data_IF_428479638640
#
_entry.id   IF_428479638640
#
_cell.length_a   1.000
_cell.length_b   1.000
_cell.length_c   1.000
_cell.angle_alpha   90.00
_cell.angle_beta   90.00
_cell.angle_gamma   90.00
#
_symmetry.space_group_name_H-M   'P 1'
#
loop_
_entity.id
_entity.type
_entity.pdbx_description
1 polymer ?
#
# COMPACT_ATOMS: atom_id res chain seq x y z
N UNK A 1 14.82 3.77 30.19
CA UNK A 1 14.78 3.73 28.95
C UNK A 1 13.97 2.62 28.17
N UNK A 2 13.58 2.43 26.98
CA UNK A 2 12.82 0.64 27.15
C UNK A 2 13.77 0.47 25.40
N UNK A 3 14.85 -0.43 26.02
CA UNK A 3 15.56 -1.20 24.74
C UNK A 3 14.88 -1.83 23.97
N UNK A 4 15.55 -2.69 22.61
CA UNK A 4 15.13 -3.79 22.15
C UNK A 4 15.58 -5.21 22.61
N UNK A 5 15.82 -6.17 21.62
CA UNK A 5 16.39 -7.28 22.18
C UNK A 5 17.79 -6.85 22.04
N UNK A 6 18.45 -6.15 21.50
CA UNK A 6 19.50 -5.70 21.51
C UNK A 6 20.68 -4.92 22.35
N UNK A 7 19.33 -4.04 22.90
CA UNK A 7 20.05 -3.11 24.25
C UNK A 7 19.85 -1.66 23.17
N UNK A 8 19.59 -1.61 22.06
CA UNK A 8 19.37 -0.15 21.38
C UNK A 8 18.18 0.17 22.02
N UNK A 9 18.05 1.52 21.83
CA UNK A 9 16.61 2.44 22.38
C UNK A 9 15.54 2.25 21.49
N UNK A 10 14.22 2.07 22.05
CA UNK A 10 13.16 2.02 20.91
C UNK A 10 13.25 3.33 19.94
N UNK A 11 12.29 3.16 18.58
CA UNK A 11 12.20 4.54 17.96
C UNK A 11 11.06 4.90 18.76
N UNK A 12 10.83 6.49 18.76
CA UNK A 12 10.03 7.05 18.80
C UNK A 12 8.26 6.59 18.47
N UNK A 13 7.91 6.34 17.64
CA UNK A 13 7.06 5.22 17.26
C UNK A 13 6.43 3.96 17.95
N UNK A 14 7.46 3.45 17.86
CA UNK A 14 7.31 2.19 18.95
C UNK A 14 7.33 2.74 20.12
N UNK A 15 8.09 3.57 20.98
CA UNK A 15 6.86 4.05 22.35
C UNK A 15 6.10 4.35 22.09
N UNK A 16 5.38 5.61 21.37
CA UNK A 16 4.07 5.79 21.46
C UNK A 16 3.27 5.11 20.71
N UNK A 17 3.35 4.24 20.37
CA UNK A 17 2.36 2.80 20.27
C UNK A 17 2.35 1.54 21.55
N UNK A 18 3.40 1.46 21.92
CA UNK A 18 3.29 0.88 22.94
C UNK A 18 2.79 1.78 23.77
N UNK A 19 3.09 2.71 24.25
CA UNK A 19 1.77 3.71 25.26
C UNK A 19 0.77 3.93 24.99
N UNK A 20 -0.12 3.68 23.59
CA UNK A 20 -1.47 4.15 22.98
C UNK A 20 -1.90 2.74 23.60
N UNK A 21 -1.18 1.64 24.07
CA UNK A 21 -1.38 0.32 24.15
C UNK A 21 -1.77 -0.04 25.43
N UNK A 22 -1.03 0.43 26.44
CA UNK A 22 -1.28 0.37 27.73
C UNK A 22 -2.14 1.38 28.24
N UNK A 23 -2.09 2.69 27.94
CA UNK A 23 -3.26 3.81 27.74
C UNK A 23 -4.60 3.09 27.38
N UNK A 24 -5.10 2.71 26.67
CA UNK A 24 -6.34 1.87 26.22
C UNK A 24 -6.38 0.65 27.25
N UNK A 25 -5.88 -0.14 27.79
CA UNK A 25 -5.91 -1.06 28.73
C UNK A 25 -6.30 -0.57 30.08
N UNK A 26 -5.71 0.91 30.48
CA UNK A 26 -5.18 1.03 31.68
C UNK A 26 -7.18 1.49 31.85
N UNK A 27 -7.19 2.29 30.50
CA UNK A 27 -8.99 3.04 30.42
C UNK A 27 -9.83 2.20 30.73
N UNK A 28 -9.63 0.78 30.22
CA UNK A 28 -10.33 -0.50 29.99
C UNK A 28 -10.56 -0.63 31.59
N UNK A 29 -9.67 -0.66 32.59
CA UNK A 29 -9.40 -1.56 33.73
C UNK A 29 -9.87 0.00 34.72
N UNK A 30 -10.22 1.26 34.67
CA UNK A 30 -10.36 2.44 34.96
C UNK A 30 -12.68 2.32 35.18
N UNK A 31 -12.56 2.05 33.38
CA UNK A 31 -14.22 1.82 33.81
C UNK A 31 -14.69 0.09 33.81
N UNK A 32 -14.01 -0.59 34.64
CA UNK A 32 -14.34 -2.11 35.26
C UNK A 32 -14.09 -1.63 36.51
N UNK A 33 -13.64 -0.95 36.94
CA UNK A 33 -13.79 -0.17 38.57
C UNK A 33 -12.54 -0.88 38.98
N UNK A 34 -11.43 -1.13 38.12
CA UNK A 34 -10.07 -2.30 39.02
C UNK A 34 -9.07 -1.24 39.59
N UNK A 35 -8.95 -0.04 38.81
CA UNK A 35 -8.41 1.32 39.19
C UNK A 35 -8.91 2.65 39.37
N UNK A 36 -8.78 3.56 40.46
CA UNK A 36 -9.20 4.82 40.14
C UNK A 36 -9.01 5.49 38.88
N UNK A 37 -7.84 5.74 38.62
CA UNK A 37 -7.37 6.78 37.84
C UNK A 37 -6.32 6.08 36.47
N UNK A 38 -6.61 6.52 35.21
CA UNK A 38 -5.36 5.61 34.29
C UNK A 38 -3.76 6.55 34.86
N UNK A 39 -2.78 5.81 35.29
CA UNK A 39 -1.93 6.26 35.69
C UNK A 39 -0.94 6.59 34.04
N UNK A 40 -1.38 6.44 32.95
CA UNK A 40 -0.94 6.54 31.91
C UNK A 40 -1.13 8.16 31.19
N UNK A 41 -1.61 8.77 31.75
CA UNK A 41 -2.69 9.95 31.68
C UNK A 41 -1.30 10.85 31.86
N UNK A 42 -0.83 12.20 30.97
CA UNK A 42 -0.22 13.21 31.52
C UNK A 42 1.72 12.53 31.08
N UNK A 43 1.79 11.15 30.52
CA UNK A 43 2.89 10.70 30.66
C UNK A 43 3.72 11.64 29.05
N UNK A 44 5.10 12.15 29.66
CA UNK A 44 5.63 13.08 28.38
C UNK A 44 5.82 11.48 26.99
N UNK A 45 6.15 11.80 25.84
CA UNK A 45 6.09 10.92 24.88
C UNK A 45 6.87 11.93 23.75
N UNK A 46 7.77 10.93 23.40
CA UNK A 46 9.08 11.59 22.63
C UNK A 46 8.08 12.70 21.25
N UNK A 47 8.64 13.61 21.00
CA UNK A 47 7.73 14.39 19.29
C UNK A 47 7.46 13.49 18.19
N UNK A 48 6.19 13.42 17.79
CA UNK A 48 6.05 12.81 16.30
C UNK A 48 6.90 13.28 15.22
N UNK A 49 7.96 12.88 14.57
CA UNK A 49 8.15 13.59 13.68
C UNK A 49 7.99 13.01 12.22
N UNK A 50 6.93 13.93 11.82
CA UNK A 50 6.73 13.70 10.30
C UNK A 50 7.67 12.96 9.30
N UNK A 51 7.93 12.00 8.66
CA UNK A 51 8.74 11.33 8.21
C UNK A 51 8.13 12.17 6.93
N UNK A 52 8.75 12.43 5.85
CA UNK A 52 8.92 13.15 4.44
C UNK A 52 8.46 11.68 3.28
N UNK A 53 7.40 11.84 2.81
CA UNK A 53 7.39 11.04 1.92
C UNK A 53 8.03 10.97 0.46
N UNK A 54 8.62 9.95 0.02
CA UNK A 54 9.08 9.41 -1.01
C UNK A 54 8.78 9.30 -2.48
N UNK A 55 8.63 10.64 -3.36
CA UNK A 55 8.51 10.49 -4.74
C UNK A 55 8.53 10.51 -5.61
N UNK A 56 8.81 9.16 -6.75
CA UNK A 56 10.06 8.83 -7.83
C UNK A 56 9.31 10.22 -8.83
N UNK A 57 10.64 10.87 -9.25
CA UNK A 57 10.58 11.34 -10.34
C UNK A 57 10.14 11.35 -11.80
N UNK A 58 9.76 11.68 -12.38
CA UNK A 58 9.84 11.35 -13.98
C UNK A 58 10.18 10.23 -14.72
N UNK A 59 11.62 10.51 -14.57
CA UNK A 59 13.11 10.20 -14.97
C UNK A 59 13.43 8.78 -13.83
N UNK A 60 13.17 8.80 -13.01
CA UNK A 60 13.69 7.58 -11.81
C UNK A 60 12.26 6.50 -12.20
N UNK A 61 10.71 6.84 -12.95
CA UNK A 61 10.28 6.21 -12.97
C UNK A 61 10.00 5.33 -13.95
N UNK A 62 10.87 5.89 -15.16
CA UNK A 62 10.74 5.55 -16.50
C UNK A 62 12.37 4.56 -16.75
N UNK A 63 12.83 4.87 -15.65
CA UNK A 63 14.24 3.62 -15.44
C UNK A 63 14.04 2.76 -14.27
N UNK A 64 12.84 3.34 -13.46
CA UNK A 64 12.19 1.65 -12.88
C UNK A 64 11.22 0.94 -13.38
N UNK A 65 10.52 1.46 -14.54
CA UNK A 65 9.57 0.59 -15.09
C UNK A 65 10.55 -0.25 -16.22
N UNK A 66 11.57 0.28 -16.84
CA UNK A 66 12.44 -0.30 -18.27
C UNK A 66 12.51 -1.65 -16.98
N UNK A 67 13.62 -1.50 -16.09
CA UNK A 67 14.14 -2.19 -15.21
C UNK A 67 13.16 -2.91 -14.65
N UNK A 68 11.81 -2.77 -14.26
CA UNK A 68 11.34 -3.55 -13.87
C UNK A 68 10.49 -4.67 -14.99
N UNK A 69 10.39 -3.81 -16.81
CA UNK A 69 10.57 -4.96 -17.46
C UNK A 69 10.99 -5.84 -17.88
N UNK A 70 12.38 -5.58 -17.40
CA UNK A 70 13.68 -6.41 -17.75
C UNK A 70 13.78 -8.01 -16.72
N UNK A 71 13.21 -7.12 -15.84
CA UNK A 71 13.09 -8.60 -14.13
C UNK A 71 11.57 -9.31 -14.36
N UNK A 72 10.98 -8.99 -15.29
CA UNK A 72 9.33 -9.54 -15.65
C UNK A 72 8.23 -9.04 -14.48
N UNK A 73 8.41 -8.09 -13.84
CA UNK A 73 7.43 -7.32 -12.70
C UNK A 73 6.68 -6.03 -13.62
N UNK A 74 6.99 -5.66 -14.41
CA UNK A 74 6.47 -4.81 -15.34
C UNK A 74 4.90 -4.34 -15.19
N UNK A 75 3.82 -5.45 -15.42
CA UNK A 75 2.83 -5.49 -15.26
C UNK A 75 2.24 -4.75 -13.67
N UNK A 76 3.46 -5.75 -12.75
CA UNK A 76 2.41 -5.47 -11.13
C UNK A 76 2.45 -3.86 -11.12
N UNK A 77 3.80 -3.38 -11.49
CA UNK A 77 4.58 -2.35 -11.18
C UNK A 77 3.80 -1.05 -11.71
N UNK A 78 3.71 -1.21 -13.04
CA UNK A 78 2.28 -0.36 -14.11
C UNK A 78 0.57 -0.33 -13.70
N UNK A 79 0.25 -1.43 -13.08
CA UNK A 79 -0.73 -1.33 -12.65
C UNK A 79 -0.85 -0.38 -11.01
N UNK A 80 0.26 -1.04 -10.46
CA UNK A 80 0.36 0.00 -9.13
C UNK A 80 0.34 1.94 -8.90
N UNK A 81 1.44 2.29 -10.17
CA UNK A 81 1.32 3.36 -10.71
C UNK A 81 -0.25 3.76 -11.30
N UNK A 82 -0.53 3.11 -12.15
CA UNK A 82 -1.62 3.44 -12.59
C UNK A 82 -2.90 3.55 -11.88
N UNK A 83 -2.93 3.06 -10.61
CA UNK A 83 -4.15 2.73 -9.88
C UNK A 83 -4.34 3.39 -7.86
N UNK A 84 -2.55 3.49 -7.82
CA UNK A 84 -2.16 3.71 -6.30
C UNK A 84 -3.05 3.00 -5.27
N UNK A 85 -3.21 1.37 -5.78
CA UNK A 85 -3.35 0.37 -4.87
C UNK A 85 -2.83 0.17 -3.76
N UNK A 86 -3.70 -0.36 -2.73
CA UNK A 86 -2.48 -1.01 -1.16
C UNK A 86 -2.14 -2.46 -1.86
N UNK A 87 -1.10 -2.36 -1.15
CA UNK A 87 -0.21 -3.78 -1.99
C UNK A 87 -1.10 -4.87 -2.10
N UNK A 88 -1.98 -4.95 -0.38
CA UNK A 88 -2.56 -6.28 -0.76
C UNK A 88 -3.91 -6.27 -1.36
N UNK A 89 -4.32 -5.33 -2.36
CA UNK A 89 -5.60 -5.16 -3.24
C UNK A 89 -4.80 -5.72 -4.25
N UNK A 90 -3.88 -4.83 -4.86
CA UNK A 90 -3.10 -5.01 -5.63
C UNK A 90 -2.82 -6.93 -6.30
N UNK A 91 -2.21 -7.35 -4.94
CA UNK A 91 -2.08 -8.80 -5.18
C UNK A 91 -3.21 -9.75 -5.03
N UNK A 92 -4.22 -9.27 -4.70
CA UNK A 92 -5.40 -10.13 -4.80
C UNK A 92 -6.85 -9.95 -5.90
N UNK A 93 -5.68 -9.00 -6.87
CA UNK A 93 -6.68 -9.27 -8.46
C UNK A 93 -6.21 -9.95 -9.00
N UNK A 94 -8.00 -10.33 -9.62
CA UNK A 94 -8.18 -11.77 -10.05
C UNK A 94 -8.26 -11.01 -11.61
N UNK A 95 -8.47 -12.05 -12.86
CA UNK A 95 -8.82 -11.47 -14.19
C UNK A 95 -10.38 -11.02 -14.03
N UNK A 96 -11.31 -11.75 -13.56
CA UNK A 96 -12.63 -11.50 -13.28
C UNK A 96 -12.91 -10.06 -12.68
N UNK A 97 -11.54 -9.43 -11.99
CA UNK A 97 -12.11 -7.77 -11.88
C UNK A 97 -11.81 -6.83 -12.57
N UNK A 98 -11.61 -7.43 -13.79
CA UNK A 98 -11.08 -6.31 -14.92
C UNK A 98 -11.72 -6.66 -15.90
N UNK A 99 -12.89 -5.40 -16.15
CA UNK A 99 -13.46 -5.10 -17.68
C UNK A 99 -12.96 -4.94 -18.46
N UNK A 100 -12.78 -5.53 -19.57
CA UNK A 100 -11.84 -5.32 -21.20
C UNK A 100 -12.28 -4.91 -21.74
N UNK A 101 -13.69 -4.63 -22.06
CA UNK A 101 -13.79 -3.67 -22.74
C UNK A 101 -14.25 -2.39 -22.07
N UNK A 102 -14.25 -2.01 -20.91
CA UNK A 102 -14.83 -0.91 -20.14
C UNK A 102 -13.82 -0.28 -19.37
N UNK A 103 -12.55 -1.03 -19.49
CA UNK A 103 -11.70 -0.71 -18.57
C UNK A 103 -11.58 -0.64 -16.90
N UNK A 104 -13.19 -1.21 -16.36
CA UNK A 104 -13.24 -0.53 -14.67
C UNK A 104 -12.75 -1.92 -14.34
N UNK A 105 -11.71 -1.37 -13.39
CA UNK A 105 -11.49 -2.86 -12.46
C UNK A 105 -11.91 -2.72 -11.28
N UNK A 106 -12.65 -3.71 -10.69
CA UNK A 106 -13.47 -3.66 -9.55
C UNK A 106 -12.31 -4.02 -8.60
N UNK A 107 -12.06 -3.04 -7.42
CA UNK A 107 -11.18 -3.65 -6.02
C UNK A 107 -12.00 -4.11 -4.54
N UNK A 108 -12.23 -5.32 -4.29
CA UNK A 108 -13.12 -5.77 -3.75
C UNK A 108 -12.63 -7.21 -2.61
N UNK A 109 -11.02 -6.90 -2.83
CA UNK A 109 -10.23 -7.93 -1.96
C UNK A 109 -9.39 -7.95 -1.91
N UNK A 110 -8.48 -7.60 -0.86
CA UNK A 110 -7.21 -7.83 -0.36
C UNK A 110 -6.67 -9.37 0.43
N UNK A 111 -5.65 -9.35 -0.09
CA UNK A 111 -4.92 -10.22 0.51
C UNK A 111 -3.58 -9.39 1.36
N UNK A 112 -3.31 -10.91 2.48
CA UNK A 112 -2.18 -10.67 3.20
C UNK A 112 -1.68 -11.69 4.32
N UNK A 113 -0.39 -11.28 4.88
CA UNK A 113 0.30 -12.88 5.21
C UNK A 113 0.17 -12.99 6.85
N UNK A 114 -0.10 -14.16 7.06
CA UNK A 114 0.01 -14.61 8.61
C UNK A 114 0.42 -15.72 8.96
N UNK A 115 1.42 -15.57 9.05
CA UNK A 115 2.91 -16.47 9.66
C UNK A 115 2.79 -17.46 8.61
N UNK A 116 3.24 -17.14 7.20
CA UNK A 116 3.44 -17.42 6.16
C UNK A 116 2.12 -18.08 5.55
N UNK A 117 1.40 -17.95 6.04
CA UNK A 117 -0.25 -18.48 5.21
C UNK A 117 -1.08 -16.75 4.98
N UNK A 118 -1.15 -16.89 3.37
CA UNK A 118 -2.31 -16.05 2.26
C UNK A 118 -3.36 -16.33 3.05
N UNK A 119 -3.89 -14.93 3.43
CA UNK A 119 -5.46 -14.55 3.46
C UNK A 119 -5.96 -13.95 2.56
N UNK A 120 -6.94 -14.21 2.63
CA UNK A 120 -8.04 -13.35 1.00
C UNK A 120 -9.26 -12.95 2.20
N UNK A 121 -9.07 -11.39 2.11
CA UNK A 121 -10.67 -11.24 2.99
C UNK A 121 -11.06 -9.93 2.15
N UNK A 122 -12.43 -9.72 2.13
CA UNK A 122 -13.07 -8.68 1.68
C UNK A 122 -12.64 -7.41 2.74
N UNK A 123 -12.44 -6.19 2.11
CA UNK A 123 -11.88 -4.95 2.96
C UNK A 123 -12.89 -4.47 4.04
N UNK A 124 -12.45 -4.51 5.15
CA UNK A 124 -13.13 -4.07 6.58
C UNK A 124 -14.54 -2.77 6.36
N UNK A 125 -14.34 -1.84 5.25
CA UNK A 125 -14.79 -0.93 5.61
C UNK A 125 -15.56 -0.76 3.61
N UNK A 126 -16.70 -0.25 3.89
CA UNK A 126 -17.41 -0.10 2.65
C UNK A 126 -16.64 1.02 1.65
N UNK A 127 -16.12 2.02 1.60
CA UNK A 127 -14.89 2.69 1.18
C UNK A 127 -13.95 2.27 0.50
N UNK A 128 -13.92 1.06 1.18
CA UNK A 128 -12.39 -0.02 0.30
C UNK A 128 -12.69 -0.86 -1.19
N UNK A 129 -14.12 -0.95 -1.06
CA UNK A 129 -14.63 -1.64 -2.36
C UNK A 129 -15.05 -0.44 -3.07
N UNK A 130 -14.20 -0.18 -4.48
CA UNK A 130 -14.58 0.33 -5.32
C UNK A 130 -14.11 -0.09 -6.93
N UNK A 131 -14.50 0.91 -7.40
CA UNK A 131 -14.18 0.65 -9.25
C UNK A 131 -13.87 1.98 -9.83
N UNK A 132 -12.50 1.97 -10.29
CA UNK A 132 -11.22 2.41 -10.56
C UNK A 132 -11.58 1.92 -12.22
N UNK A 133 -11.48 2.55 -13.25
CA UNK A 133 -11.31 2.77 -14.13
C UNK A 133 -10.09 3.35 -15.14
N UNK A 134 -9.21 2.32 -15.64
CA UNK A 134 -8.03 2.53 -15.83
C UNK A 134 -7.56 2.84 -17.39
N UNK A 135 -6.73 3.88 -17.80
CA UNK A 135 -6.18 4.00 -18.91
C UNK A 135 -6.29 3.34 -20.00
N UNK A 136 -7.21 3.52 -21.15
CA UNK A 136 -6.88 2.04 -22.52
C UNK A 136 -5.30 1.82 -22.81
N UNK A 137 -4.31 2.46 -22.49
CA UNK A 137 -3.02 2.14 -22.93
C UNK A 137 -2.56 0.88 -21.39
N UNK A 138 -2.90 1.12 -20.57
CA UNK A 138 -2.75 0.03 -19.53
C UNK A 138 -3.72 -1.12 -19.55
N UNK A 139 -4.99 -0.72 -20.09
CA UNK A 139 -5.74 -1.50 -20.25
C UNK A 139 -5.18 -3.17 -21.23
N UNK A 140 -4.56 -2.54 -22.59
CA UNK A 140 -4.16 -3.32 -23.91
C UNK A 140 -2.68 -3.77 -23.08
N UNK A 141 -1.99 -3.43 -22.10
CA UNK A 141 -0.86 -4.14 -21.79
C UNK A 141 -1.05 -5.48 -21.03
N UNK A 142 -2.36 -5.12 -20.27
CA UNK A 142 -2.93 -6.40 -19.20
C UNK A 142 -3.73 -7.37 -20.10
N UNK A 143 -4.14 -6.87 -21.39
CA UNK A 143 -4.56 -7.55 -22.03
C UNK A 143 -3.58 -8.57 -22.78
N UNK A 144 -2.71 -7.78 -23.15
CA UNK A 144 -1.37 -9.03 -23.74
C UNK A 144 -0.79 -10.00 -22.49
N UNK A 145 -0.69 -9.16 -21.67
CA UNK A 145 -0.17 -9.50 -20.44
C UNK A 145 -1.17 -10.97 -19.92
N UNK A 146 -2.34 -10.74 -20.25
CA UNK A 146 -3.17 -12.33 -19.84
C UNK A 146 -2.86 -13.65 -20.86
N UNK A 147 -2.34 -12.92 -21.77
CA UNK A 147 -2.11 -14.37 -22.90
C UNK A 147 -0.75 -15.21 -22.33
N UNK A 148 -0.29 -14.59 -21.79
CA UNK A 148 1.10 -15.36 -20.91
C UNK A 148 0.75 -16.40 -19.47
N UNK A 149 -0.49 -15.29 -18.64
CA UNK A 149 -0.62 -15.98 -17.54
C UNK A 149 -2.00 -17.28 -17.64
N UNK A 150 -1.34 -18.57 -16.92
CA UNK A 150 -2.53 -19.64 -17.12
C UNK A 150 -2.79 -19.33 -15.68
N UNK A 151 -3.58 -18.42 -15.37
CA UNK A 151 -3.91 -18.53 -13.71
C UNK A 151 -4.92 -17.32 -13.77
N UNK A 152 -6.09 -17.90 -12.62
CA UNK A 152 -7.34 -16.82 -12.26
C UNK A 152 -6.62 -15.22 -11.62
N UNK A 153 -5.12 -15.51 -11.08
CA UNK A 153 -5.08 -14.70 -10.74
C UNK A 153 -3.83 -13.29 -11.60
N UNK A 154 -4.28 -12.09 -11.66
CA UNK A 154 -3.59 -11.34 -12.63
C UNK A 154 -1.78 -11.59 -12.27
N UNK A 155 -1.65 -11.62 -11.20
CA UNK A 155 -0.11 -11.64 -10.59
C UNK A 155 -0.02 -13.16 -9.62
N UNK A 156 0.34 -14.34 -10.30
CA UNK A 156 0.05 -15.83 -9.68
C UNK A 156 1.61 -15.82 -9.03
N UNK A 157 1.60 -16.60 -8.42
CA UNK A 157 2.79 -17.14 -7.67
C UNK A 157 3.97 -18.04 -8.81
N UNK A 158 5.36 -17.63 -8.47
CA UNK A 158 5.94 -18.68 -9.26
C UNK A 158 5.83 -20.26 -8.75
N UNK A 159 5.59 -20.31 -7.38
CA UNK A 159 6.06 -21.62 -6.73
C UNK A 159 4.67 -21.96 -5.78
N UNK A 160 4.04 -21.49 -5.53
CA UNK A 160 2.36 -22.24 -5.26
C UNK A 160 1.55 -22.15 -6.09
N UNK A 161 1.18 -23.44 -6.64
CA UNK A 161 -0.27 -23.40 -7.50
C UNK A 161 -1.19 -22.82 -7.06
N UNK A 162 -2.48 -22.01 -7.65
CA UNK A 162 -3.69 -21.44 -7.50
C UNK A 162 -3.37 -20.51 -6.64
N UNK A 163 -2.00 -19.63 -6.19
CA UNK A 163 -1.75 -19.44 -5.34
C UNK A 163 -1.32 -17.58 -5.87
N UNK A 164 -1.95 -16.22 -4.96
CA UNK A 164 -1.45 -14.57 -5.68
C UNK A 164 0.37 -14.91 -5.21
N UNK A 165 0.90 -14.10 -6.00
CA UNK A 165 2.12 -14.17 -5.49
C UNK A 165 2.52 -12.72 -4.15
N UNK A 166 3.11 -13.62 -3.14
CA UNK A 166 2.90 -13.08 -1.67
C UNK A 166 3.26 -11.61 -1.66
N UNK A 167 2.66 -10.49 -0.86
CA UNK A 167 3.07 -9.09 -0.84
C UNK A 167 4.49 -8.87 -0.09
N UNK A 168 5.27 -9.57 0.32
CA UNK A 168 6.60 -9.69 0.81
C UNK A 168 7.31 -10.24 -0.24
N UNK A 169 7.47 -10.86 -1.41
CA UNK A 169 7.96 -11.14 -2.74
C UNK A 169 8.10 -9.59 -3.29
N UNK A 170 7.07 -9.49 -3.63
CA UNK A 170 6.86 -7.88 -4.59
C UNK A 170 7.56 -6.79 -4.07
N UNK A 171 7.31 -6.69 -2.60
CA UNK A 171 7.93 -5.59 -1.74
C UNK A 171 9.70 -6.04 -2.25
N UNK A 172 9.86 -7.11 -1.75
CA UNK A 172 11.67 -7.31 -1.82
C UNK A 172 12.16 -7.01 -3.71
N UNK A 173 11.54 -7.25 -4.94
CA UNK A 173 11.68 -7.43 -5.87
C UNK A 173 11.63 -6.01 -6.30
N UNK A 174 10.60 -5.00 -5.42
CA UNK A 174 10.69 -3.65 -5.77
C UNK A 174 12.15 -3.09 -5.14
N UNK A 175 12.80 -3.30 -4.20
CA UNK A 175 13.99 -2.87 -3.92
C UNK A 175 14.82 -3.28 -4.67
N UNK A 176 14.83 -4.37 -5.67
CA UNK A 176 16.19 -4.90 -6.13
C UNK A 176 15.99 -4.12 -7.18
N UNK A 177 14.84 -3.77 -8.19
CA UNK A 177 14.37 -3.30 -9.19
C UNK A 177 14.59 -1.91 -9.07
N UNK A 178 14.38 -0.55 -7.70
CA UNK A 178 15.01 0.26 -7.45
C UNK A 178 16.42 1.02 -7.52
N UNK A 179 17.42 -0.61 -7.01
CA UNK A 179 18.18 -0.29 -6.74
C UNK A 179 19.19 -0.89 -8.57
N UNK A 180 18.97 -1.69 -8.83
CA UNK A 180 19.33 -1.89 -10.30
C UNK A 180 19.04 -0.50 -11.49
N UNK A 181 18.20 -0.38 -11.41
CA UNK A 181 17.29 0.89 -11.77
C UNK A 181 18.27 1.86 -11.63
N UNK A 182 19.23 2.19 -10.36
CA UNK A 182 19.62 3.64 -9.63
C UNK A 182 18.84 4.51 -9.16
N UNK A 183 17.53 4.21 -8.87
CA UNK A 183 16.53 5.06 -8.63
C UNK A 183 16.96 5.00 -6.75
N UNK A 184 15.71 6.44 -6.07
CA UNK A 184 15.88 6.32 -4.58
C UNK A 184 15.31 4.95 -4.12
N UNK A 185 15.48 4.62 -2.72
CA UNK A 185 14.87 3.32 -2.08
C UNK A 185 13.55 4.34 -1.28
N UNK A 186 12.31 3.33 -2.61
CA UNK A 186 10.82 3.97 -1.69
C UNK A 186 10.46 2.78 -1.19
N UNK A 187 9.39 3.12 0.02
CA UNK A 187 9.05 1.73 0.17
C UNK A 187 7.60 1.31 -0.97
N UNK A 188 6.86 0.12 -0.55
CA UNK A 188 5.98 -0.10 -1.90
C UNK A 188 4.68 1.24 -1.47
N UNK A 189 4.72 1.29 -0.24
CA UNK A 189 3.51 3.06 -0.19
C UNK A 189 3.73 3.74 -0.50
N UNK A 190 5.00 4.19 -0.82
CA UNK A 190 5.16 5.09 -1.67
C UNK A 190 5.17 5.58 -3.24
N UNK A 191 4.72 4.82 -3.49
CA UNK A 191 4.76 4.31 -5.34
C UNK A 191 2.89 4.70 -5.18
N UNK A 192 2.07 4.57 -4.06
CA UNK A 192 1.24 4.98 -4.47
C UNK A 192 0.86 6.81 -3.98
N UNK A 193 1.72 6.87 -3.38
CA UNK A 193 2.13 8.36 -2.92
C UNK A 193 2.63 9.12 -4.18
N UNK A 194 3.10 8.54 -5.19
CA UNK A 194 3.92 8.44 -6.35
C UNK A 194 2.55 8.78 -7.39
N UNK A 195 1.84 7.77 -7.07
CA UNK A 195 0.72 8.34 -8.01
C UNK A 195 -0.22 9.31 -8.00
N UNK A 196 -0.49 9.21 -6.63
CA UNK A 196 -0.91 10.23 -6.20
C UNK A 196 -1.17 12.24 -6.34
N UNK A 197 0.60 12.33 -5.85
CA UNK A 197 1.20 13.69 -6.34
C UNK A 197 0.82 13.61 -8.10
N UNK A 198 1.31 12.61 -8.94
CA UNK A 198 1.45 12.86 -9.89
C UNK A 198 -0.37 13.18 -11.00
N UNK A 199 -1.11 12.43 -10.52
CA UNK A 199 -2.34 12.42 -10.53
C UNK A 199 -2.70 14.22 -10.24
N UNK A 200 -2.81 14.47 -8.71
CA UNK A 200 -2.69 16.25 -8.86
C UNK A 200 -1.98 17.07 -9.34
N UNK A 201 -0.65 16.49 -9.92
CA UNK A 201 0.05 17.56 -10.52
C UNK A 201 -0.65 17.27 -12.30
N UNK A 202 -1.46 16.59 -12.72
CA UNK A 202 -2.16 16.29 -14.26
C UNK A 202 -3.48 16.51 -13.90
N UNK A 203 -4.03 17.38 -12.44
CA UNK A 203 -5.21 18.42 -13.10
C UNK A 203 -6.13 17.46 -12.13
N UNK A 204 -6.12 15.98 -11.86
CA UNK A 204 -7.06 15.55 -11.38
C UNK A 204 -7.61 16.06 -10.06
N UNK A 205 -9.36 16.25 -9.81
CA UNK A 205 -9.08 16.61 -8.13
C UNK A 205 -9.66 15.81 -7.42
N UNK A 206 -9.08 16.40 -5.99
CA UNK A 206 -9.14 15.71 -4.76
C UNK A 206 -10.04 14.76 -4.53
N UNK A 207 -11.70 14.85 -4.93
CA UNK A 207 -12.65 13.69 -4.63
C UNK A 207 -12.16 12.43 -5.32
N UNK A 208 -11.79 13.28 -6.65
CA UNK A 208 -11.58 11.94 -7.63
C UNK A 208 -10.79 10.95 -7.06
N UNK A 209 -9.35 11.59 -7.01
CA UNK A 209 -8.61 10.91 -6.44
C UNK A 209 -8.76 9.79 -5.14
N UNK A 210 -9.46 11.00 -4.02
CA UNK A 210 -9.93 10.46 -2.71
C UNK A 210 -10.41 8.94 -2.97
N UNK A 211 -11.71 9.11 -3.79
CA UNK A 211 -11.88 7.86 -4.42
C UNK A 211 -11.48 6.79 -5.07
N UNK A 212 -10.55 7.21 -6.05
CA UNK A 212 -9.55 6.25 -6.26
C UNK A 212 -8.49 5.40 -5.42
N UNK A 213 -8.35 5.94 -4.35
CA UNK A 213 -7.30 5.70 -3.27
C UNK A 213 -8.55 5.05 -2.21
N UNK A 214 -9.56 5.14 -2.32
CA UNK A 214 -10.55 4.72 -1.07
C UNK A 214 -9.94 5.01 -0.10
N UNK A 215 -9.73 6.14 0.21
CA UNK A 215 -9.78 7.17 1.67
C UNK A 215 -10.70 7.38 2.03
N UNK A 216 -10.84 7.46 3.33
CA UNK A 216 -12.32 7.67 4.33
C UNK A 216 -12.84 9.32 3.74
N UNK A 217 -11.55 9.92 3.65
CA UNK A 217 -12.53 11.76 3.20
C UNK A 217 -11.20 12.47 2.26
N UNK A 218 -12.05 12.85 1.69
CA UNK A 218 -11.40 14.44 0.43
C UNK A 218 -10.07 15.04 1.60
N UNK A 219 -10.92 15.43 2.78
CA UNK A 219 -9.34 16.05 3.44
C UNK A 219 -8.54 15.42 3.50
N UNK A 220 -8.44 14.27 4.19
CA UNK A 220 -7.71 13.34 4.13
C UNK A 220 -6.50 13.25 3.06
N UNK A 221 -6.73 13.26 1.94
CA UNK A 221 -6.21 13.42 0.52
C UNK A 221 -5.12 14.17 0.61
N UNK A 222 -6.40 15.64 0.90
CA UNK A 222 -5.77 16.86 0.54
C UNK A 222 -4.74 17.02 1.39
N UNK A 223 -4.74 16.99 2.80
CA UNK A 223 -3.42 17.31 4.15
C UNK A 223 -2.50 16.29 3.92
N UNK A 224 -2.49 15.31 3.10
CA UNK A 224 -1.77 14.57 2.82
C UNK A 224 -0.79 15.00 1.82
N UNK A 225 -1.38 15.43 0.66
CA UNK A 225 -0.28 15.22 -0.56
C UNK A 225 -0.60 17.16 -1.20
N UNK A 226 -1.11 17.66 -0.43
CA UNK A 226 -1.26 19.59 -0.88
C UNK A 226 0.35 20.05 -0.78
N UNK A 227 1.17 19.20 -0.07
CA UNK A 227 2.23 19.76 0.96
C UNK A 227 4.02 19.03 0.24
N UNK A 228 3.16 18.47 -1.35
CA UNK A 228 4.06 17.47 -1.76
C UNK A 228 4.47 18.14 -3.72
#
# INVERSE_FOLDING_TARGET
RFTDKYGEGLSDRMVRMCHATCRSALEKAVQDGLIRVNPAIGCKLPPKKAREMQVLTREELQRFLIQAKFEGYYEVFLLDLATGLRRGELMALQWDDLNFKTGVLNVNKQVYDVRGQLQISTPKTKNSVRKIVLPPAVVEVLREYKKTVDSRWMFPSPVKEDCPITPGVVRRRLQLILEHAGCKHVRFHDLRHTFATLSLKSGVDVKTLSGALGHYSAGFTLNTYTHA
#
